data_IF_190347428290
#
_entry.id   IF_190347428290
#
_cell.length_a   1.000
_cell.length_b   1.000
_cell.length_c   1.000
_cell.angle_alpha   90.00
_cell.angle_beta   90.00
_cell.angle_gamma   90.00
#
_symmetry.space_group_name_H-M   'P 1'
#
loop_
_entity.id
_entity.type
_entity.pdbx_description
1 polymer ?
#
# COMPACT_ATOMS: atom_id res chain seq x y z
N UNK A 1 -13.54 -29.28 29.28
CA UNK A 1 -14.14 -28.85 27.79
C UNK A 1 -12.73 -29.25 27.40
N UNK A 2 -13.31 -28.99 25.88
CA UNK A 2 -12.30 -29.87 24.75
C UNK A 2 -11.96 -28.40 24.46
N UNK A 3 -10.60 -28.66 24.91
CA UNK A 3 -9.41 -27.21 24.50
C UNK A 3 -9.38 -26.96 22.70
N UNK A 4 -9.78 -25.92 22.66
CA UNK A 4 -10.04 -25.45 21.01
C UNK A 4 -8.86 -24.84 21.12
N UNK A 5 -8.45 -25.62 19.49
CA UNK A 5 -7.44 -25.22 19.20
C UNK A 5 -7.20 -23.45 18.53
N UNK A 6 -5.89 -22.79 18.73
CA UNK A 6 -6.21 -21.32 18.80
C UNK A 6 -6.32 -21.63 16.99
N UNK A 7 -6.94 -20.21 16.56
CA UNK A 7 -7.10 -19.85 15.08
C UNK A 7 -6.84 -18.61 14.77
N UNK A 8 -6.67 -18.02 13.57
CA UNK A 8 -6.85 -16.92 13.40
C UNK A 8 -7.68 -16.77 12.35
N UNK A 9 -8.84 -15.53 12.11
CA UNK A 9 -9.31 -15.17 11.37
C UNK A 9 -9.05 -15.59 9.62
N UNK A 10 -10.01 -15.96 8.86
CA UNK A 10 -10.05 -16.59 7.47
C UNK A 10 -9.36 -15.03 6.74
N UNK A 11 -8.45 -14.90 6.05
CA UNK A 11 -7.52 -13.70 5.34
C UNK A 11 -6.67 -12.72 6.21
N UNK A 12 -6.59 -13.42 7.27
CA UNK A 12 -5.90 -12.47 8.50
C UNK A 12 -4.95 -13.09 8.00
N UNK A 13 -3.49 -12.35 8.82
CA UNK A 13 -2.40 -12.94 9.07
C UNK A 13 -1.44 -12.22 10.66
N UNK A 14 -0.67 -13.66 11.45
CA UNK A 14 0.08 -13.39 11.74
C UNK A 14 1.26 -12.87 11.17
N UNK A 15 2.17 -12.24 11.60
CA UNK A 15 3.56 -12.14 11.11
C UNK A 15 4.92 -11.75 12.29
N UNK A 16 5.77 -12.44 11.87
CA UNK A 16 6.91 -13.03 12.75
C UNK A 16 7.67 -11.84 12.48
N UNK A 17 9.05 -12.09 13.56
CA UNK A 17 9.75 -10.92 13.35
C UNK A 17 10.53 -9.94 12.45
N UNK A 18 11.06 -11.37 11.49
CA UNK A 18 11.77 -10.79 10.52
C UNK A 18 10.49 -10.39 9.60
N UNK A 19 9.07 -10.75 9.11
CA UNK A 19 8.61 -10.47 8.58
C UNK A 19 7.92 -8.68 8.70
N UNK A 20 7.77 -8.40 9.74
CA UNK A 20 7.36 -7.02 11.14
C UNK A 20 8.81 -5.86 10.28
N UNK A 21 10.08 -6.90 10.60
CA UNK A 21 11.31 -5.63 10.11
C UNK A 21 11.05 -5.50 8.52
N UNK A 22 10.72 -6.70 7.59
CA UNK A 22 10.93 -6.41 6.09
C UNK A 22 9.51 -5.37 5.79
N UNK A 23 8.52 -5.65 6.24
CA UNK A 23 7.44 -4.71 6.05
C UNK A 23 7.61 -3.09 7.02
N UNK A 24 8.23 -3.18 8.08
CA UNK A 24 8.75 -1.58 8.73
C UNK A 24 10.25 -1.18 7.19
N UNK A 25 10.59 -1.92 7.09
CA UNK A 25 11.55 -1.42 6.13
C UNK A 25 10.73 -0.80 4.65
N UNK A 26 10.01 -1.41 4.15
CA UNK A 26 8.97 -0.86 2.68
C UNK A 26 8.72 0.39 4.30
N UNK A 27 8.06 0.51 4.98
CA UNK A 27 7.00 1.35 5.33
C UNK A 27 7.69 2.61 5.73
N UNK A 28 9.03 2.67 5.76
CA UNK A 28 10.00 3.49 6.76
C UNK A 28 10.53 3.94 5.07
N UNK A 29 10.59 3.20 4.09
CA UNK A 29 11.19 4.21 2.72
C UNK A 29 10.28 4.69 2.55
N UNK A 30 9.02 4.33 2.41
CA UNK A 30 7.60 4.96 1.77
C UNK A 30 7.12 6.60 2.64
N UNK A 31 6.91 6.39 3.83
CA UNK A 31 7.39 7.57 4.81
C UNK A 31 8.55 8.54 4.22
N UNK A 32 9.53 7.96 4.12
CA UNK A 32 10.74 8.92 3.94
C UNK A 32 10.45 9.52 2.63
N UNK A 33 9.97 9.16 2.07
CA UNK A 33 9.61 9.99 0.73
C UNK A 33 8.45 10.97 0.65
N UNK A 34 7.31 10.50 1.01
CA UNK A 34 6.27 11.18 1.97
C UNK A 34 6.86 12.55 2.20
N UNK A 35 7.52 12.22 3.23
CA UNK A 35 8.18 13.44 4.01
C UNK A 35 8.89 14.31 3.34
N UNK A 36 9.99 13.93 1.92
CA UNK A 36 10.81 14.34 1.27
C UNK A 36 10.02 15.15 0.34
N UNK A 37 8.70 14.50 -0.17
CA UNK A 37 8.12 15.21 -0.99
C UNK A 37 6.70 16.92 -0.26
N UNK A 38 6.82 16.59 0.74
CA UNK A 38 6.40 17.52 1.93
C UNK A 38 4.97 17.34 2.46
N UNK A 39 4.30 15.61 2.23
CA UNK A 39 3.65 15.39 2.91
C UNK A 39 3.71 15.75 3.92
N UNK A 40 2.44 15.55 5.05
CA UNK A 40 2.21 15.55 6.39
C UNK A 40 1.57 14.68 6.56
N UNK A 41 1.81 13.97 7.81
CA UNK A 41 1.24 12.56 8.47
C UNK A 41 -0.31 13.01 8.92
N UNK A 42 -1.39 12.42 9.17
CA UNK A 42 -2.23 12.03 9.63
C UNK A 42 -2.88 10.83 9.91
N UNK A 43 -3.95 10.68 11.26
CA UNK A 43 -4.43 9.34 11.45
C UNK A 43 -5.78 9.10 11.60
N UNK A 44 -6.76 8.67 10.92
CA UNK A 44 -8.12 8.29 10.90
C UNK A 44 -8.24 7.60 11.84
N UNK A 45 -9.43 7.01 12.60
CA UNK A 45 -10.16 6.11 13.36
C UNK A 45 -10.31 4.71 12.82
N UNK A 46 -10.11 3.49 13.27
CA UNK A 46 -10.01 2.31 12.22
C UNK A 46 -11.34 1.98 12.19
N UNK A 47 -12.44 2.57 12.46
CA UNK A 47 -14.53 2.43 12.54
C UNK A 47 -14.70 3.51 12.05
N UNK A 48 -15.43 4.07 11.02
CA UNK A 48 -16.27 5.08 10.91
C UNK A 48 -18.23 4.64 11.09
N UNK A 49 -18.59 6.29 11.03
CA UNK A 49 -19.66 5.79 11.22
C UNK A 49 -20.50 4.98 9.94
N UNK A 50 -21.54 3.76 10.03
CA UNK A 50 -21.96 3.25 9.13
C UNK A 50 -22.46 4.60 8.00
N UNK A 51 -22.99 5.18 8.20
CA UNK A 51 -23.66 6.38 6.82
C UNK A 51 -22.20 7.11 6.07
N UNK A 52 -20.82 7.03 7.13
CA UNK A 52 -20.04 7.77 6.59
C UNK A 52 -19.19 6.74 5.37
N UNK A 53 -19.82 5.36 5.70
CA UNK A 53 -19.01 4.21 4.15
C UNK A 53 -20.08 4.20 3.27
N UNK A 54 -21.18 3.74 3.89
CA UNK A 54 -21.84 3.17 3.15
C UNK A 54 -22.55 4.03 1.64
N UNK A 55 -22.78 3.38 0.52
CA UNK A 55 -23.29 3.95 -0.63
C UNK A 55 -21.88 4.96 -1.37
N UNK A 56 -20.63 4.83 -1.13
CA UNK A 56 -19.55 5.48 -1.32
C UNK A 56 -18.88 5.11 -2.32
N UNK A 57 -18.69 3.28 -2.46
CA UNK A 57 -17.75 2.69 -2.91
C UNK A 57 -19.06 1.46 -4.34
N UNK A 58 -20.30 1.74 -4.19
CA UNK A 58 -20.90 1.32 -5.23
C UNK A 58 -21.40 -0.36 -4.45
N UNK A 59 -22.23 -0.79 -5.21
CA UNK A 59 -22.71 -1.88 -4.36
C UNK A 59 -21.66 -3.10 -4.22
N UNK A 60 -20.85 -3.44 -5.25
CA UNK A 60 -19.83 -4.26 -5.30
C UNK A 60 -19.32 -3.66 -3.67
N UNK A 61 -18.20 -2.77 -3.61
CA UNK A 61 -17.61 -2.03 -2.27
C UNK A 61 -18.67 -2.23 -1.35
N UNK A 62 -19.68 -2.09 -1.49
CA UNK A 62 -20.49 -1.68 0.18
C UNK A 62 -20.69 -3.38 0.63
N UNK A 63 -20.73 -4.38 0.09
CA UNK A 63 -21.04 -5.69 0.00
C UNK A 63 -19.55 -6.20 1.28
N UNK A 64 -18.68 -5.83 0.82
CA UNK A 64 -17.31 -5.61 1.17
C UNK A 64 -17.02 -4.92 2.57
N UNK A 65 -18.03 -4.20 2.68
CA UNK A 65 -17.31 -3.29 4.40
C UNK A 65 -17.91 -4.45 5.38
N UNK A 66 -16.71 -4.65 6.29
CA UNK A 66 -17.28 -5.21 7.57
C UNK A 66 -17.45 -4.06 8.45
N UNK A 67 -18.91 -4.83 9.22
CA UNK A 67 -20.05 -3.87 9.72
C UNK A 67 -19.78 -4.49 11.41
N UNK A 68 -19.61 -3.69 12.32
CA UNK A 68 -19.46 -3.76 13.59
C UNK A 68 -20.56 -3.93 14.43
N UNK A 69 -21.03 -4.82 14.93
CA UNK A 69 -22.56 -5.30 15.74
C UNK A 69 -22.08 -4.03 17.27
N UNK A 70 -23.61 -3.44 17.15
CA UNK A 70 -23.27 -2.56 18.30
C UNK A 70 -22.84 -3.30 19.68
N UNK A 71 -22.43 -2.63 20.88
CA UNK A 71 -21.95 -2.98 21.97
C UNK A 71 -22.90 -3.12 22.91
N UNK A 72 -23.22 -3.97 23.89
CA UNK A 72 -24.00 -4.70 24.77
C UNK A 72 -25.41 -4.83 24.13
N UNK A 73 -26.66 -4.89 24.07
CA UNK A 73 -27.82 -5.36 23.45
C UNK A 73 -28.02 -4.98 22.19
N UNK A 74 -27.40 -5.61 21.56
CA UNK A 74 -27.05 -5.00 19.66
C UNK A 74 -28.84 -5.41 19.51
N UNK A 75 -29.46 -5.24 19.84
CA UNK A 75 -30.87 -5.55 19.66
C UNK A 75 -32.10 -4.62 19.89
N UNK A 76 -31.73 -4.11 20.65
CA UNK A 76 -32.41 -2.80 21.72
C UNK A 76 -32.02 -1.91 20.83
N UNK A 77 -33.45 -1.51 20.36
CA UNK A 77 -34.23 -0.60 19.87
C UNK A 77 -34.23 -0.80 17.89
N UNK A 78 -33.90 -2.17 18.12
CA UNK A 78 -34.48 -2.74 16.78
C UNK A 78 -35.95 -2.28 16.10
N UNK A 79 -36.43 -1.80 14.91
CA UNK A 79 -37.76 -2.01 14.74
C UNK A 79 -38.18 -3.74 14.50
N UNK A 80 -39.04 -3.62 15.37
CA UNK A 80 -39.72 -4.90 15.40
C UNK A 80 -40.38 -5.44 14.12
N UNK A 81 -40.72 -4.94 12.66
CA UNK A 81 -41.27 -4.88 11.78
C UNK A 81 -40.40 -5.39 10.85
N UNK A 82 -38.79 -4.32 11.00
CA UNK A 82 -37.79 -5.07 10.29
C UNK A 82 -37.23 -5.82 10.64
N UNK A 83 -37.49 -6.39 11.97
CA UNK A 83 -36.81 -8.05 12.33
C UNK A 83 -37.61 -8.75 11.78
N UNK A 84 -39.00 -8.77 11.76
CA UNK A 84 -39.75 -10.13 11.61
C UNK A 84 -39.73 -10.10 9.95
N UNK A 85 -39.31 -9.42 8.92
CA UNK A 85 -39.50 -9.22 7.80
C UNK A 85 -38.33 -9.16 7.21
N UNK A 86 -37.27 -9.60 7.78
CA UNK A 86 -35.53 -10.15 7.94
C UNK A 86 -35.19 -9.30 6.79
N UNK A 87 -35.00 -8.19 6.53
CA UNK A 87 -34.46 -7.42 5.58
C UNK A 87 -33.57 -6.84 6.19
N UNK A 88 -32.10 -7.35 5.49
CA UNK A 88 -30.83 -6.81 5.78
C UNK A 88 -30.68 -5.70 5.31
N UNK A 89 -30.60 -4.76 4.14
CA UNK A 89 -30.58 -2.87 4.18
C UNK A 89 -31.53 -2.36 5.07
N UNK A 90 -32.50 -3.12 5.71
CA UNK A 90 -33.30 -2.36 6.97
C UNK A 90 -32.67 -2.51 8.54
N UNK A 91 -32.53 -3.63 8.91
CA UNK A 91 -31.71 -4.19 9.87
C UNK A 91 -30.24 -3.60 10.13
N UNK A 92 -29.79 -3.91 9.30
CA UNK A 92 -27.89 -3.95 9.24
C UNK A 92 -27.72 -2.56 9.74
N UNK A 93 -28.37 -1.08 9.28
CA UNK A 93 -28.05 0.02 9.63
C UNK A 93 -28.15 -0.06 11.41
N UNK A 94 -29.30 -0.50 11.95
CA UNK A 94 -29.82 -0.55 13.13
C UNK A 94 -29.26 -1.54 14.15
N UNK A 95 -28.23 -2.66 13.63
CA UNK A 95 -27.35 -3.62 14.14
C UNK A 95 -25.82 -3.27 14.35
N UNK A 96 -25.87 -1.76 13.63
CA UNK A 96 -24.65 -1.68 13.25
C UNK A 96 -24.10 -0.46 12.92
N UNK A 97 -24.15 0.44 13.65
CA UNK A 97 -23.79 2.02 13.94
C UNK A 97 -22.27 2.38 13.12
N UNK A 98 -21.36 1.57 13.39
CA UNK A 98 -20.09 1.67 12.56
C UNK A 98 -19.59 0.63 12.00
N UNK A 99 -18.79 0.90 10.85
CA UNK A 99 -18.18 0.00 10.06
C UNK A 99 -16.94 -0.07 10.18
N UNK A 100 -15.85 -1.10 9.96
CA UNK A 100 -14.32 -1.16 9.43
C UNK A 100 -14.30 -0.08 8.19
N UNK A 101 -13.34 0.72 8.41
CA UNK A 101 -13.03 1.36 7.05
C UNK A 101 -12.23 0.61 6.08
N UNK A 102 -12.71 1.01 4.59
CA UNK A 102 -12.98 0.16 3.61
C UNK A 102 -11.40 0.76 2.81
N UNK A 103 -10.94 1.89 3.14
CA UNK A 103 -9.90 2.64 2.89
C UNK A 103 -9.52 3.75 3.45
N UNK A 104 -8.65 4.25 2.98
CA UNK A 104 -8.13 5.35 3.83
C UNK A 104 -8.52 7.13 2.93
N UNK A 105 -9.12 7.05 2.07
CA UNK A 105 -9.78 8.13 1.54
C UNK A 105 -10.98 8.64 1.42
N UNK A 106 -11.99 7.94 1.69
CA UNK A 106 -13.42 8.21 2.26
C UNK A 106 -12.92 8.63 3.59
N UNK A 107 -12.25 8.10 4.31
CA UNK A 107 -12.26 9.18 6.22
C UNK A 107 -11.36 9.79 6.05
N UNK A 108 -10.19 10.38 5.00
CA UNK A 108 -9.79 11.47 4.70
C UNK A 108 -10.66 12.42 4.17
N UNK A 109 -11.55 12.28 3.30
CA UNK A 109 -12.58 13.45 2.69
C UNK A 109 -13.44 13.79 4.21
N UNK A 110 -13.63 12.68 4.45
CA UNK A 110 -14.73 13.30 5.89
C UNK A 110 -13.82 14.36 6.86
N UNK A 111 -12.33 13.95 7.24
CA UNK A 111 -11.83 14.46 7.83
C UNK A 111 -11.34 15.79 7.01
N UNK A 112 -10.87 15.95 5.73
CA UNK A 112 -11.25 17.79 5.35
C UNK A 112 -12.49 18.32 5.40
N UNK A 113 -13.53 17.76 5.41
CA UNK A 113 -14.66 18.61 5.76
C UNK A 113 -15.01 18.94 7.08
N UNK A 114 -14.81 18.51 8.04
CA UNK A 114 -14.72 18.87 9.32
C UNK A 114 -13.54 19.85 10.35
N UNK A 115 -12.47 19.66 9.31
CA UNK A 115 -11.41 20.41 9.71
C UNK A 115 -10.99 21.61 8.65
N UNK A 116 -11.96 21.54 8.01
CA UNK A 116 -11.78 22.73 6.82
C UNK A 116 -11.48 24.39 7.00
N UNK A 117 -11.81 24.61 8.69
CA UNK A 117 -11.13 26.03 8.92
C UNK A 117 -10.04 25.76 9.84
N UNK A 118 -9.60 24.49 9.60
CA UNK A 118 -7.77 24.96 10.29
C UNK A 118 -6.40 24.28 9.79
N UNK A 119 -7.48 23.59 8.10
CA UNK A 119 -6.36 23.46 7.61
C UNK A 119 -6.27 24.43 6.20
N UNK A 120 -4.95 24.75 5.95
CA UNK A 120 -4.57 24.89 4.66
C UNK A 120 -4.41 24.83 3.52
N UNK A 121 -4.98 24.74 2.52
CA UNK A 121 -4.79 24.69 1.11
C UNK A 121 -3.69 25.09 -0.20
N UNK A 122 -3.42 24.35 -0.97
CA UNK A 122 -3.55 23.23 -1.00
C UNK A 122 -2.83 22.41 0.15
N UNK A 123 -3.24 21.50 0.72
CA UNK A 123 -3.35 20.21 1.59
C UNK A 123 -2.50 18.98 1.27
N UNK A 124 -0.97 19.06 1.84
CA UNK A 124 -0.45 17.30 1.11
C UNK A 124 -0.14 16.87 2.50
N UNK A 125 -1.26 15.29 2.34
CA UNK A 125 -1.23 14.57 3.57
C UNK A 125 -0.53 13.23 3.55
N UNK A 126 -0.25 12.36 3.78
CA UNK A 126 -0.01 10.65 4.02
C UNK A 126 -0.47 10.11 5.00
N UNK A 127 -0.79 9.52 5.03
CA UNK A 127 -1.66 7.76 5.86
C UNK A 127 -1.02 6.93 5.73
N UNK A 128 -0.49 5.78 6.90
CA UNK A 128 -0.53 4.55 6.80
C UNK A 128 -0.77 3.69 7.64
N UNK A 129 -1.81 3.20 7.07
CA UNK A 129 -3.00 2.61 8.33
C UNK A 129 -3.57 1.12 8.21
N UNK A 130 -4.25 0.24 8.33
CA UNK A 130 -4.42 -1.05 8.02
C UNK A 130 -5.88 -0.20 7.73
N UNK A 131 -6.79 -1.32 6.55
CA UNK A 131 -7.66 -1.21 6.18
C UNK A 131 -8.55 -2.35 5.83
N UNK A 132 -9.89 -3.07 6.03
CA UNK A 132 -10.38 -4.01 5.86
C UNK A 132 -11.42 -4.52 4.44
N UNK A 133 -11.07 -5.30 4.02
CA UNK A 133 -12.43 -5.36 2.71
C UNK A 133 -12.70 -6.73 3.31
N UNK A 134 -13.84 -7.59 2.74
CA UNK A 134 -14.22 -8.91 3.00
C UNK A 134 -14.14 -9.82 1.65
N UNK A 135 -13.14 -9.20 0.92
CA UNK A 135 -12.55 -10.18 0.06
C UNK A 135 -12.38 -11.30 -0.12
N UNK A 136 -12.32 -12.28 -1.11
CA UNK A 136 -11.71 -13.52 -1.65
C UNK A 136 -10.46 -13.76 -1.11
N UNK A 137 -9.69 -14.23 -0.20
CA UNK A 137 -8.37 -14.47 -0.19
C UNK A 137 -7.31 -15.22 -1.26
N UNK A 138 -6.98 -14.82 -1.93
CA UNK A 138 -5.86 -15.24 -2.92
C UNK A 138 -4.13 -14.35 -2.55
N UNK A 139 -3.76 -14.84 -3.21
CA UNK A 139 -2.12 -14.40 -3.01
C UNK A 139 -2.14 -13.04 -2.88
N UNK A 140 -1.68 -12.60 -2.49
CA UNK A 140 -1.37 -11.24 -2.39
C UNK A 140 -3.32 -10.15 -1.90
N UNK A 141 -3.69 -10.71 -1.70
CA UNK A 141 -5.31 -10.16 -1.43
C UNK A 141 -5.68 -11.07 0.00
N UNK A 142 -5.72 -9.66 1.08
CA UNK A 142 -5.78 -9.86 2.45
C UNK A 142 -7.46 -9.23 2.45
N UNK A 143 -8.00 -10.08 3.88
CA UNK A 143 -9.03 -9.11 4.33
C UNK A 143 -8.83 -7.76 5.47
N UNK A 144 -7.25 -8.00 5.80
CA UNK A 144 -6.76 -6.90 6.72
C UNK A 144 -5.22 -6.77 5.91
N UNK A 145 -4.73 -5.40 5.63
CA UNK A 145 -4.13 -4.78 4.25
C UNK A 145 -3.96 -3.73 4.81
N UNK A 146 -2.40 -2.90 4.81
CA UNK A 146 -1.89 -1.94 5.39
C UNK A 146 -1.78 -0.96 3.67
N UNK A 147 -2.55 0.31 3.41
CA UNK A 147 -2.72 1.54 2.77
C UNK A 147 -1.57 2.03 3.42
N UNK A 148 -0.62 2.49 2.22
CA UNK A 148 0.30 4.06 2.33
C UNK A 148 0.14 4.84 1.17
N UNK A 149 -1.22 5.72 1.72
CA UNK A 149 -1.88 6.72 0.73
C UNK A 149 -0.69 8.13 0.67
N UNK A 150 -0.65 8.79 -0.12
CA UNK A 150 -0.46 10.30 0.06
C UNK A 150 -1.76 10.68 -1.03
N UNK A 151 -2.00 12.16 -0.23
CA UNK A 151 -3.09 13.05 -1.21
C UNK A 151 -2.79 14.58 -1.05
N UNK A 152 -3.20 15.37 -2.35
CA UNK A 152 -3.55 16.80 -2.10
C UNK A 152 -4.41 16.98 -2.29
N UNK A 153 -5.20 18.26 -2.05
CA UNK A 153 -6.75 18.31 -1.89
C UNK A 153 -6.36 19.74 -1.57
N UNK A 154 -7.16 20.62 -2.52
CA UNK A 154 -7.09 22.26 -3.07
C UNK A 154 -6.50 22.48 -4.01
N UNK A 155 -6.47 21.59 -4.92
CA UNK A 155 -4.94 22.14 -6.49
C UNK A 155 -5.96 21.31 -7.47
N UNK A 156 -5.79 22.21 -8.67
CA UNK A 156 -6.87 21.57 -9.83
C UNK A 156 -5.47 21.37 -10.56
N UNK A 157 -4.53 21.88 -10.41
CA UNK A 157 -3.25 21.48 -11.35
C UNK A 157 -2.23 20.16 -11.81
N UNK A 158 -2.32 19.95 -12.73
CA UNK A 158 -1.67 18.67 -13.53
C UNK A 158 -0.35 18.71 -13.14
N UNK A 159 0.91 19.31 -12.30
CA UNK A 159 1.61 19.51 -11.49
C UNK A 159 1.69 18.35 -10.28
N UNK A 160 0.09 17.62 -9.99
CA UNK A 160 -0.02 17.13 -8.86
C UNK A 160 0.60 15.60 -9.46
N UNK A 161 -0.36 15.56 -10.46
CA UNK A 161 0.09 14.59 -11.51
C UNK A 161 1.13 13.94 -11.63
N UNK A 162 2.50 14.92 -11.87
CA UNK A 162 4.01 14.80 -12.53
C UNK A 162 4.35 14.53 -10.78
N UNK A 163 4.06 15.62 -10.44
CA UNK A 163 4.77 14.88 -8.47
C UNK A 163 4.36 13.43 -8.25
N UNK A 164 3.53 13.12 -8.57
CA UNK A 164 2.89 11.99 -8.32
C UNK A 164 3.84 10.31 -8.81
N UNK A 165 3.74 10.85 -10.02
CA UNK A 165 4.23 10.01 -11.04
C UNK A 165 5.73 10.03 -10.32
N UNK A 166 6.69 11.02 -10.10
CA UNK A 166 7.75 11.20 -9.59
C UNK A 166 7.90 10.25 -7.98
N UNK A 167 7.07 10.27 -7.47
CA UNK A 167 6.72 9.70 -6.09
C UNK A 167 7.02 8.34 -6.11
N UNK A 168 5.93 7.66 -7.38
CA UNK A 168 6.49 6.47 -7.68
C UNK A 168 8.05 5.87 -7.63
N UNK A 169 8.27 6.51 -8.67
CA UNK A 169 9.48 6.26 -9.14
C UNK A 169 10.86 6.22 -7.41
N UNK A 170 10.38 7.45 -7.18
CA UNK A 170 11.25 7.72 -5.77
C UNK A 170 11.45 6.36 -5.11
N UNK A 171 10.11 6.20 -4.45
CA UNK A 171 9.82 4.93 -3.34
C UNK A 171 10.24 3.47 -4.13
N UNK A 172 9.93 3.71 -5.61
CA UNK A 172 10.68 1.74 -6.25
C UNK A 172 11.90 1.96 -6.07
N UNK A 173 12.60 3.27 -6.85
CA UNK A 173 14.34 3.63 -6.74
C UNK A 173 14.95 3.02 -5.57
N UNK A 174 14.49 3.50 -4.28
CA UNK A 174 14.66 3.52 -2.96
C UNK A 174 14.91 2.58 -2.47
N UNK A 175 13.57 1.28 -2.58
CA UNK A 175 13.28 -0.09 -2.92
C UNK A 175 13.97 -0.96 -3.55
N UNK A 176 15.14 -0.33 -4.79
CA UNK A 176 15.62 -1.11 -5.56
C UNK A 176 15.05 -1.53 -6.66
N UNK A 177 13.77 -1.70 -6.57
CA UNK A 177 12.25 -2.28 -7.34
C UNK A 177 12.19 -1.69 -9.01
N UNK A 178 13.35 -1.87 -9.97
CA UNK A 178 13.55 -1.46 -10.84
C UNK A 178 12.40 -2.32 -12.60
N UNK A 179 12.40 -1.05 -12.72
CA UNK A 179 11.40 -2.10 -14.30
C UNK A 179 9.42 -2.02 -13.71
N UNK A 180 9.46 -1.27 -12.90
CA UNK A 180 7.67 -0.91 -12.55
C UNK A 180 7.19 -0.46 -13.44
N UNK A 181 6.00 -0.74 -13.84
CA UNK A 181 5.15 0.23 -14.79
C UNK A 181 4.30 1.03 -14.21
N UNK A 182 4.37 2.25 -14.60
CA UNK A 182 3.40 3.15 -13.86
C UNK A 182 2.38 3.49 -15.47
N UNK A 183 1.09 2.83 -15.46
CA UNK A 183 0.57 3.01 -15.94
C UNK A 183 -0.44 4.17 -15.87
N UNK A 184 -1.03 5.06 -16.80
CA UNK A 184 -1.75 5.90 -17.12
C UNK A 184 -2.91 6.29 -17.60
N UNK A 185 -3.82 6.28 -17.13
CA UNK A 185 -5.20 6.92 -18.16
C UNK A 185 -5.90 8.04 -17.63
N UNK A 186 -7.04 8.70 -17.90
CA UNK A 186 -7.99 9.40 -18.08
C UNK A 186 -9.36 9.12 -17.67
N UNK A 187 -10.23 9.64 -16.86
CA UNK A 187 -11.30 9.47 -17.00
C UNK A 187 -12.29 10.09 -18.25
N UNK A 188 -11.65 11.09 -18.65
CA UNK A 188 -12.49 11.52 -19.52
C UNK A 188 -12.20 11.12 -20.69
N UNK A 189 -11.21 10.46 -21.46
CA UNK A 189 -10.56 9.79 -22.05
C UNK A 189 -11.70 8.25 -22.39
N UNK A 190 -12.48 7.94 -21.32
CA UNK A 190 -13.21 6.78 -20.89
C UNK A 190 -14.46 7.51 -21.24
N UNK A 191 -15.15 8.41 -20.76
CA UNK A 191 -15.97 9.13 -21.09
C UNK A 191 -16.29 9.41 -22.80
N UNK A 192 -14.97 9.98 -23.57
CA UNK A 192 -14.83 10.41 -24.89
C UNK A 192 -15.10 9.51 -25.38
N UNK A 193 -14.80 7.99 -25.04
CA UNK A 193 -15.10 6.60 -25.78
C UNK A 193 -16.62 6.11 -25.84
N UNK A 194 -16.98 6.84 -24.56
CA UNK A 194 -18.50 6.29 -24.53
C UNK A 194 -19.50 6.95 -25.33
N UNK A 195 -19.17 8.49 -25.77
CA UNK A 195 -19.51 9.57 -26.48
C UNK A 195 -19.41 9.38 -27.80
N UNK A 196 -18.25 8.73 -28.72
CA UNK A 196 -18.35 8.41 -30.08
C UNK A 196 -19.10 7.27 -30.13
N UNK A 197 -19.05 6.24 -29.16
CA UNK A 197 -19.79 4.96 -29.40
C UNK A 197 -21.51 5.37 -29.33
N UNK A 198 -21.78 6.39 -28.56
CA UNK A 198 -23.40 6.78 -28.39
C UNK A 198 -23.77 5.90 -27.36
N UNK A 199 -23.04 5.45 -26.63
CA UNK A 199 -23.71 4.73 -25.26
C UNK A 199 -23.20 5.20 -24.04
N UNK A 200 -23.29 6.86 -24.30
CA UNK A 200 -22.55 7.47 -22.83
C UNK A 200 -23.20 7.27 -21.61
N UNK A 201 -24.49 6.60 -21.08
CA UNK A 201 -25.15 5.80 -20.18
C UNK A 201 -24.95 4.88 -19.94
N UNK A 202 -24.16 4.13 -20.34
CA UNK A 202 -23.50 2.42 -20.28
C UNK A 202 -21.51 2.40 -20.49
N UNK A 203 -21.27 4.23 -19.68
CA UNK A 203 -19.94 4.19 -19.66
C UNK A 203 -19.53 3.36 -18.50
N UNK A 204 -20.15 2.69 -17.84
CA UNK A 204 -19.85 1.95 -16.37
C UNK A 204 -19.50 0.73 -16.95
N UNK A 205 -20.85 0.25 -17.76
CA UNK A 205 -20.76 -1.40 -18.13
C UNK A 205 -19.84 -1.59 -19.18
N UNK A 206 -19.12 -0.51 -20.14
CA UNK A 206 -18.32 -0.35 -20.97
C UNK A 206 -17.14 -0.57 -20.44
N UNK A 207 -16.87 0.93 -19.30
CA UNK A 207 -14.86 0.31 -18.94
C UNK A 207 -15.12 -1.03 -18.14
N UNK A 208 -16.27 -1.61 -17.29
CA UNK A 208 -15.50 -2.80 -16.43
C UNK A 208 -15.65 -3.82 -17.40
N UNK A 209 -16.34 -3.63 -18.54
CA UNK A 209 -15.77 -5.04 -19.76
C UNK A 209 -14.21 -4.83 -20.21
N UNK A 210 -13.59 -3.64 -20.82
CA UNK A 210 -12.90 -2.99 -21.41
C UNK A 210 -11.78 -3.34 -19.97
N UNK A 211 -11.59 -3.33 -19.03
CA UNK A 211 -10.91 -3.48 -17.71
C UNK A 211 -10.46 -4.93 -17.74
N UNK A 212 -10.91 -5.93 -18.84
CA UNK A 212 -10.73 -6.96 -18.47
C UNK A 212 -9.76 -7.67 -19.79
N UNK A 213 -9.42 -6.52 -20.46
CA UNK A 213 -8.93 -6.95 -21.97
C UNK A 213 -7.38 -7.76 -21.76
N UNK A 214 -6.91 -7.57 -21.03
CA UNK A 214 -5.62 -8.24 -20.42
C UNK A 214 -5.86 -9.72 -20.12
N UNK A 215 -7.14 -9.80 -19.37
CA UNK A 215 -7.10 -11.49 -18.98
C UNK A 215 -7.81 -11.96 -20.30
N UNK A 216 -8.94 -11.27 -20.60
CA UNK A 216 -9.67 -12.59 -21.37
C UNK A 216 -9.83 -11.83 -23.15
N UNK A 217 -8.96 -11.00 -23.09
CA UNK A 217 -8.73 -10.91 -24.74
C UNK A 217 -9.81 -10.01 -25.38
N UNK A 218 -9.33 -9.35 -26.39
CA UNK A 218 -10.78 -8.67 -27.92
C UNK A 218 -11.74 -9.58 -27.76
N UNK A 219 -11.74 -10.52 -27.97
CA UNK A 219 -13.32 -11.32 -28.58
C UNK A 219 -13.88 -11.44 -26.86
N UNK A 220 -13.03 -11.58 -26.07
CA UNK A 220 -13.87 -12.02 -24.44
C UNK A 220 -13.93 -10.67 -24.20
N UNK A 221 -14.19 -9.50 -24.65
CA UNK A 221 -14.26 -7.75 -24.32
C UNK A 221 -15.58 -7.84 -24.82
N UNK A 222 -15.52 -8.10 -26.26
CA UNK A 222 -16.17 -7.79 -27.27
C UNK A 222 -17.65 -8.76 -26.66
N UNK A 223 -17.32 -10.16 -26.53
CA UNK A 223 -18.51 -10.78 -26.00
C UNK A 223 -19.34 -10.57 -24.69
N UNK A 224 -18.37 -9.91 -23.82
CA UNK A 224 -18.89 -9.30 -22.43
C UNK A 224 -19.63 -8.10 -22.67
N UNK A 225 -18.82 -6.94 -23.37
CA UNK A 225 -19.93 -5.64 -23.81
C UNK A 225 -21.21 -6.15 -24.75
N UNK A 226 -21.28 -7.10 -25.69
CA UNK A 226 -22.89 -7.63 -26.17
C UNK A 226 -23.30 -8.11 -25.06
N UNK A 227 -23.38 -8.74 -23.79
CA UNK A 227 -23.79 -9.18 -22.78
C UNK A 227 -24.27 -8.56 -21.78
N UNK A 228 -23.85 -6.76 -21.87
CA UNK A 228 -23.97 -6.25 -21.16
C UNK A 228 -25.14 -4.69 -21.97
N UNK A 229 -25.29 -5.30 -23.32
CA UNK A 229 -26.09 -5.03 -23.96
C UNK A 229 -25.40 -3.80 -24.85
N UNK A 230 -24.47 -3.11 -25.26
CA UNK A 230 -23.81 -2.33 -26.11
C UNK A 230 -23.91 -2.81 -27.28
N UNK A 231 -24.25 -1.73 -28.51
CA UNK A 231 -24.38 -2.47 -29.52
C UNK A 231 -23.33 -2.86 -30.46
N UNK A 232 -23.87 -3.75 -31.60
CA UNK A 232 -22.28 -4.23 -32.54
C UNK A 232 -21.78 -3.04 -33.08
N UNK A 233 -22.34 -2.05 -33.54
CA UNK A 233 -22.21 -0.88 -34.51
C UNK A 233 -21.19 0.00 -33.59
N UNK A 234 -21.53 0.11 -31.76
CA UNK A 234 -21.03 0.78 -30.97
C UNK A 234 -19.51 -0.18 -30.59
N UNK A 235 -19.37 -1.36 -30.74
CA UNK A 235 -18.04 -1.99 -30.85
C UNK A 235 -17.13 -1.91 -31.95
N UNK A 236 -17.78 -2.07 -33.10
CA UNK A 236 -16.96 -2.02 -34.38
C UNK A 236 -16.04 -0.82 -34.64
N UNK A 237 -16.89 0.66 -33.61
CA UNK A 237 -16.66 2.05 -33.49
C UNK A 237 -14.80 1.97 -32.87
N UNK A 238 -14.94 0.74 -31.63
CA UNK A 238 -14.23 0.46 -30.54
C UNK A 238 -12.95 -0.35 -30.91
N UNK A 239 -12.78 -0.76 -31.95
CA UNK A 239 -11.50 -1.49 -32.98
C UNK A 239 -10.46 -1.16 -33.18
N UNK A 240 -10.38 0.75 -33.47
CA UNK A 240 -8.81 1.56 -33.14
C UNK A 240 -8.60 1.67 -32.12
N UNK A 241 -9.06 1.21 -30.93
CA UNK A 241 -8.75 1.66 -29.34
C UNK A 241 -8.19 -0.22 -28.91
N UNK A 242 -8.42 -0.93 -29.29
CA UNK A 242 -8.29 -2.34 -29.30
C UNK A 242 -6.76 -2.82 -29.59
N UNK A 243 -6.16 -2.32 -31.40
CA UNK A 243 -5.40 -1.77 -31.76
C UNK A 243 -4.53 -1.23 -31.40
N UNK A 244 -4.22 0.00 -30.24
CA UNK A 244 -3.54 0.82 -29.85
C UNK A 244 -2.23 0.53 -29.56
N UNK A 245 -1.35 0.27 -30.09
CA UNK A 245 0.01 0.21 -29.51
C UNK A 245 1.33 1.41 -29.98
N UNK A 246 2.68 1.16 -29.46
CA UNK A 246 3.37 2.14 -29.07
C UNK A 246 3.81 2.74 -28.49
N UNK A 247 4.88 3.76 -28.09
CA UNK A 247 4.77 5.01 -27.28
C UNK A 247 3.35 5.71 -27.17
N UNK A 248 4.31 6.28 -25.55
CA UNK A 248 2.71 7.08 -25.14
C UNK A 248 2.63 8.16 -26.06
N UNK A 249 3.21 8.89 -26.52
CA UNK A 249 3.40 10.11 -27.75
C UNK A 249 2.68 9.79 -28.70
N UNK A 250 2.91 8.28 -29.45
CA UNK A 250 2.13 7.72 -30.58
C UNK A 250 0.97 7.39 -30.20
N UNK A 251 0.48 6.85 -28.85
CA UNK A 251 -0.72 6.42 -28.13
C UNK A 251 -1.62 7.71 -28.33
N UNK A 252 -1.05 8.65 -27.58
CA UNK A 252 -1.74 10.32 -26.98
C UNK A 252 -1.90 10.42 -28.64
N UNK A 253 -1.26 10.83 -29.82
CA UNK A 253 -1.66 11.28 -30.99
C UNK A 253 -2.73 10.41 -31.63
N UNK A 254 -2.87 9.31 -31.56
CA UNK A 254 -3.86 8.43 -32.26
C UNK A 254 -4.95 8.75 -31.68
N UNK A 255 -5.03 8.81 -30.56
CA UNK A 255 -6.16 9.46 -29.01
C UNK A 255 -6.81 10.60 -29.75
N UNK A 256 -5.95 11.28 -29.92
CA UNK A 256 -6.46 12.73 -30.76
C UNK A 256 -7.20 12.79 -31.73
N UNK A 257 -6.92 12.03 -32.69
CA UNK A 257 -7.64 11.57 -33.95
C UNK A 257 -9.28 10.97 -33.80
N UNK A 258 -8.51 9.99 -32.79
CA UNK A 258 -9.95 8.76 -32.47
C UNK A 258 -11.51 9.62 -31.95
N UNK A 259 -10.51 11.13 -30.75
CA UNK A 259 -11.66 11.23 -29.82
C UNK A 259 -12.03 12.78 -30.65
N UNK A 260 -11.41 13.22 -31.75
CA UNK A 260 -11.79 14.34 -32.71
C UNK A 260 -13.34 15.32 -32.27
N UNK A 261 -14.57 14.41 -31.87
CA UNK A 261 -15.58 14.67 -31.80
C UNK A 261 -16.40 14.48 -30.44
N UNK A 262 -15.11 14.25 -29.52
CA UNK A 262 -15.43 14.36 -28.33
C UNK A 262 -14.56 15.88 -27.14
N UNK A 263 -15.24 16.86 -26.83
CA UNK A 263 -14.71 17.54 -26.13
C UNK A 263 -14.01 17.12 -24.96
N UNK A 264 -14.56 16.68 -24.07
CA UNK A 264 -14.62 15.56 -22.84
C UNK A 264 -13.18 14.55 -23.62
N UNK A 265 -13.51 14.00 -23.99
CA UNK A 265 -12.19 13.05 -24.41
C UNK A 265 -10.67 14.03 -24.75
N UNK A 266 -11.08 15.02 -25.94
CA UNK A 266 -10.03 15.87 -26.24
C UNK A 266 -9.25 16.36 -24.78
N UNK A 267 -9.74 16.86 -23.94
CA UNK A 267 -9.59 17.35 -22.48
C UNK A 267 -8.78 16.27 -21.70
N UNK A 268 -9.20 15.17 -22.13
CA UNK A 268 -8.33 13.82 -20.70
C UNK A 268 -7.38 13.95 -21.74
N UNK A 269 -7.01 13.73 -22.97
CA UNK A 269 -5.97 13.56 -23.75
C UNK A 269 -5.05 14.90 -23.77
N UNK A 270 -5.27 15.86 -23.50
CA UNK A 270 -4.45 17.07 -23.23
C UNK A 270 -3.74 17.06 -21.93
N UNK A 271 -4.56 16.41 -20.79
CA UNK A 271 -4.04 16.13 -19.37
C UNK A 271 -3.03 15.17 -19.80
N UNK A 272 -3.30 14.01 -20.37
CA UNK A 272 -2.27 13.37 -19.99
C UNK A 272 -1.31 13.50 -20.78
N UNK A 273 -1.02 14.34 -21.86
CA UNK A 273 0.05 15.05 -22.95
C UNK A 273 0.88 15.84 -21.97
N UNK A 274 0.25 16.94 -21.61
CA UNK A 274 1.13 17.70 -19.93
C UNK A 274 1.62 16.74 -19.65
N UNK A 275 1.24 16.21 -18.97
CA UNK A 275 1.78 15.00 -17.79
C UNK A 275 2.61 14.42 -18.53
N UNK A 276 2.99 13.46 -19.61
CA UNK A 276 3.92 12.48 -20.61
C UNK A 276 4.97 13.51 -20.61
N UNK A 277 4.42 15.00 -21.15
CA UNK A 277 5.69 15.80 -21.57
C UNK A 277 6.38 16.17 -20.32
N UNK A 278 5.85 16.89 -19.54
CA UNK A 278 7.02 17.09 -18.26
C UNK A 278 7.22 15.85 -17.81
N UNK A 279 6.80 14.67 -17.60
CA UNK A 279 7.90 13.62 -17.19
C UNK A 279 8.97 13.36 -18.23
N UNK A 280 8.38 13.74 -19.22
CA UNK A 280 9.69 13.20 -20.26
C UNK A 280 10.85 14.01 -20.54
N UNK A 281 10.47 15.39 -20.15
CA UNK A 281 11.56 16.61 -19.86
C UNK A 281 12.36 15.99 -18.38
N UNK A 282 11.74 15.84 -17.06
CA UNK A 282 12.50 15.40 -15.84
C UNK A 282 13.27 14.43 -15.74
N UNK A 283 12.89 13.28 -16.25
CA UNK A 283 12.80 11.95 -16.58
C UNK A 283 12.74 11.09 -15.49
N UNK A 284 12.51 10.16 -15.72
CA UNK A 284 12.60 8.72 -14.49
C UNK A 284 13.45 7.80 -14.11
N UNK A 285 13.86 7.35 -12.95
CA UNK A 285 15.00 6.87 -12.72
C UNK A 285 15.13 5.33 -12.63
N UNK A 286 14.20 4.88 -12.61
CA UNK A 286 13.57 2.91 -12.45
C UNK A 286 12.29 2.68 -13.54
N UNK A 287 11.07 3.81 -12.78
CA UNK A 287 10.17 3.26 -13.15
C UNK A 287 9.96 3.39 -14.92
N UNK A 288 9.15 3.25 -15.36
CA UNK A 288 8.52 2.97 -16.86
C UNK A 288 7.09 3.93 -16.34
N UNK A 289 7.00 4.71 -17.73
CA UNK A 289 5.23 5.44 -17.71
C UNK A 289 4.82 4.46 -19.19
N UNK A 290 3.92 4.10 -18.71
CA UNK A 290 2.92 3.84 -20.06
C UNK A 290 1.66 4.57 -20.32
N UNK A 291 0.99 4.33 -21.46
CA UNK A 291 -0.59 4.45 -21.69
C UNK A 291 -1.33 3.48 -21.68
N UNK A 292 -1.85 3.64 -20.85
CA UNK A 292 -3.01 2.01 -20.72
C UNK A 292 -4.41 2.29 -20.82
N UNK A 293 -4.77 3.07 -22.04
CA UNK A 293 -6.45 3.33 -22.45
C UNK A 293 -7.18 1.80 -21.51
N UNK A 294 -7.09 0.89 -21.69
CA UNK A 294 -7.92 -0.67 -20.90
C UNK A 294 -8.00 0.12 -19.70
N UNK A 295 -7.14 0.86 -18.59
CA UNK A 295 -6.54 0.81 -17.58
C UNK A 295 -8.40 1.65 -17.07
N UNK A 296 -9.56 0.86 -16.59
CA UNK A 296 -10.75 1.90 -16.39
C UNK A 296 -10.75 1.40 -14.76
N UNK A 297 -10.20 0.63 -14.10
CA UNK A 297 -10.02 0.74 -13.23
C UNK A 297 -10.09 2.03 -11.98
N UNK A 298 -10.23 1.53 -10.72
CA UNK A 298 -10.52 2.51 -9.64
C UNK A 298 -12.08 2.57 -9.26
N UNK A 299 -12.36 2.85 -8.08
CA UNK A 299 -13.49 3.66 -7.31
C UNK A 299 -14.18 4.65 -8.03
N UNK A 300 -15.63 4.43 -8.16
CA UNK A 300 -16.51 5.13 -8.59
C UNK A 300 -16.28 6.46 -9.20
N UNK A 301 -15.65 7.45 -7.78
CA UNK A 301 -15.17 8.89 -7.70
C UNK A 301 -14.35 9.43 -8.55
N UNK A 302 -13.28 8.70 -9.24
CA UNK A 302 -12.22 9.36 -10.23
C UNK A 302 -12.70 10.38 -11.12
N UNK A 303 -11.71 11.12 -11.59
CA UNK A 303 -13.05 12.12 -12.42
C UNK A 303 -11.60 12.72 -13.54
N UNK A 304 -10.50 12.63 -13.29
CA UNK A 304 -9.42 12.55 -14.14
C UNK A 304 -8.50 11.85 -14.38
N UNK A 305 -7.45 11.90 -14.20
CA UNK A 305 -6.44 11.10 -14.54
C UNK A 305 -6.75 10.21 -13.43
N UNK A 306 -6.02 8.36 -13.53
CA UNK A 306 -6.05 7.16 -13.02
C UNK A 306 -4.53 6.94 -13.18
N UNK A 307 -4.03 6.03 -12.19
CA UNK A 307 -2.99 5.37 -12.15
C UNK A 307 -3.04 4.04 -11.53
N UNK A 308 -2.42 3.22 -12.64
CA UNK A 308 -2.06 1.83 -11.74
C UNK A 308 -0.62 1.22 -11.99
N UNK A 309 -0.13 0.56 -10.92
CA UNK A 309 1.63 0.69 -11.15
C UNK A 309 1.48 -1.42 -11.19
N UNK A 310 2.20 -1.74 -12.10
CA UNK A 310 2.23 -2.68 -12.71
C UNK A 310 3.45 -3.24 -11.94
N UNK A 311 3.44 -4.48 -11.45
CA UNK A 311 5.73 -5.07 -10.88
C UNK A 311 5.94 -5.27 -12.18
N UNK A 312 7.23 -5.30 -12.17
CA UNK A 312 8.54 -5.38 -13.08
C UNK A 312 8.26 -7.13 -13.97
N UNK A 313 8.22 -6.71 -15.24
CA UNK A 313 8.07 -8.25 -16.36
C UNK A 313 8.23 -9.51 -15.48
N UNK A 314 7.87 -10.52 -15.79
CA UNK A 314 7.71 -11.53 -15.24
C UNK A 314 7.21 -12.37 -14.01
N UNK A 315 7.10 -10.42 -12.91
CA UNK A 315 6.72 -11.26 -11.49
C UNK A 315 5.10 -11.46 -11.83
N UNK A 316 4.54 -12.52 -11.51
CA UNK A 316 2.91 -12.45 -11.86
C UNK A 316 2.30 -12.05 -10.37
N UNK A 317 2.06 -10.85 -10.07
CA UNK A 317 1.46 -9.79 -9.04
C UNK A 317 0.55 -8.87 -9.89
N UNK A 318 -0.70 -9.21 -9.28
CA UNK A 318 -1.55 -7.94 -9.61
C UNK A 318 -1.17 -5.90 -9.40
N UNK A 319 -1.74 -5.59 -9.87
CA UNK A 319 -1.09 -3.81 -9.58
C UNK A 319 -0.95 -4.12 -7.38
N UNK A 320 0.38 -3.15 -7.79
CA UNK A 320 1.06 -3.04 -6.43
C UNK A 320 1.29 -1.50 -6.18
N UNK A 321 -0.01 -0.59 -6.48
CA UNK A 321 -0.13 0.66 -6.65
C UNK A 321 -1.32 1.33 -7.15
N UNK A 322 -1.83 2.36 -6.81
CA UNK A 322 -2.83 3.20 -7.57
C UNK A 322 -3.39 4.00 -6.91
N UNK A 323 -4.00 5.30 -7.95
CA UNK A 323 -5.02 6.31 -7.43
C UNK A 323 -5.12 7.40 -8.62
N UNK A 324 -5.54 8.64 -8.37
CA UNK A 324 -6.58 9.29 -10.02
C UNK A 324 -6.52 10.44 -8.97
N UNK A 325 -7.26 11.36 -9.60
CA UNK A 325 -7.86 12.69 -9.52
C UNK A 325 -9.62 12.67 -9.17
N UNK A 326 -9.63 13.00 -7.56
CA UNK A 326 -10.90 12.90 -7.64
C UNK A 326 -11.44 14.40 -7.78
N UNK A 327 -12.37 15.59 -7.98
CA UNK A 327 -12.87 16.54 -7.59
C UNK A 327 -14.47 16.91 -6.98
N UNK A 328 -14.59 15.66 -6.54
CA UNK A 328 -16.13 16.23 -5.95
C UNK A 328 -16.43 14.76 -4.32
N UNK A 329 -15.01 14.74 -4.30
CA UNK A 329 -15.25 13.50 -3.36
C UNK A 329 -15.79 14.32 -1.90
N UNK A 330 -14.95 15.15 -1.96
CA UNK A 330 -15.81 16.15 -0.41
C UNK A 330 -17.13 16.28 -0.86
N UNK A 331 -17.78 16.53 -1.53
CA UNK A 331 -19.19 17.32 -1.46
C UNK A 331 -20.41 16.07 -1.00
N UNK A 332 -19.81 15.22 -0.88
CA UNK A 332 -20.61 13.71 -0.31
C UNK A 332 -20.98 13.89 0.57
N UNK A 333 -19.96 15.00 1.96
CA UNK A 333 -19.60 15.27 3.14
C UNK A 333 -20.30 16.76 3.00
N UNK A 334 -20.87 17.25 2.07
CA UNK A 334 -21.38 18.84 1.91
C UNK A 334 -20.59 20.33 1.51
N UNK A 335 -19.02 19.77 1.13
CA UNK A 335 -17.79 20.51 0.69
C UNK A 335 -17.88 20.21 -0.41
N UNK A 336 -18.39 21.22 -1.23
CA UNK A 336 -18.26 21.34 -2.94
C UNK A 336 -16.90 22.20 -3.44
N UNK A 337 -16.53 21.72 -4.64
CA UNK A 337 -15.55 22.44 -5.38
C UNK A 337 -13.69 22.39 -4.66
N UNK A 338 -13.73 21.01 -3.93
CA UNK A 338 -12.07 20.77 -3.78
C UNK A 338 -11.94 19.96 -4.47
N UNK A 339 -11.33 19.82 -5.40
CA UNK A 339 -10.39 19.03 -6.47
C UNK A 339 -9.57 18.10 -5.25
N UNK A 340 -8.99 17.11 -5.79
CA UNK A 340 -8.20 16.34 -4.92
C UNK A 340 -7.69 15.13 -6.15
N UNK A 341 -6.34 14.98 -5.52
CA UNK A 341 -5.84 13.57 -6.02
C UNK A 341 -4.86 12.92 -5.35
N UNK A 342 -4.81 11.61 -5.13
CA UNK A 342 -3.99 10.07 -4.13
C UNK A 342 -3.81 9.56 -4.71
N UNK A 343 -3.00 8.87 -4.44
CA UNK A 343 -2.44 7.28 -4.34
C UNK A 343 -1.80 6.68 -3.77
N UNK A 344 -1.83 5.61 -3.47
CA UNK A 344 -1.70 4.10 -2.55
C UNK A 344 -0.74 3.28 -3.10
N UNK A 345 0.29 3.06 -1.93
CA UNK A 345 1.49 1.91 -2.26
C UNK A 345 0.56 0.97 -1.65
N UNK A 346 0.66 -0.56 -2.37
CA UNK A 346 0.42 -1.82 -1.64
C UNK A 346 0.92 -2.61 -0.99
N UNK A 347 1.54 -2.09 0.64
CA UNK A 347 2.67 -2.66 1.04
C UNK A 347 2.64 -4.22 1.07
N UNK A 348 1.57 -4.89 1.22
CA UNK A 348 1.64 -6.76 1.52
C UNK A 348 2.05 -7.19 -0.06
N UNK A 349 1.97 -6.77 -1.62
CA UNK A 349 2.10 -6.52 -2.98
C UNK A 349 3.53 -6.33 -3.21
N UNK A 350 3.79 -5.16 -2.84
CA UNK A 350 5.43 -5.01 -2.77
C UNK A 350 6.18 -5.82 -2.04
N UNK A 351 6.14 -5.96 -0.95
CA UNK A 351 6.29 -6.95 0.00
C UNK A 351 6.81 -8.52 -0.68
N UNK A 352 5.63 -9.26 -1.66
CA UNK A 352 5.88 -10.19 -2.11
C UNK A 352 6.42 -10.09 -3.23
N UNK A 353 6.50 -9.13 -4.04
CA UNK A 353 7.46 -9.09 -5.12
C UNK A 353 9.02 -8.98 -5.05
N UNK A 354 9.24 -8.37 -3.56
CA UNK A 354 10.40 -7.93 -2.98
C UNK A 354 11.04 -9.53 -2.94
N UNK A 355 10.33 -10.11 -2.14
CA UNK A 355 10.44 -11.32 -1.23
C UNK A 355 11.10 -12.29 -3.07
N UNK A 356 10.18 -12.33 -4.07
CA UNK A 356 10.28 -13.14 -5.52
C UNK A 356 11.40 -12.49 -5.78
N UNK A 357 11.70 -11.40 -5.96
CA UNK A 357 13.03 -10.43 -6.76
C UNK A 357 14.33 -11.10 -5.45
N UNK A 358 14.04 -11.38 -4.37
CA UNK A 358 15.17 -11.65 -3.22
C UNK A 358 15.80 -9.56 -2.97
N UNK A 359 14.97 -8.65 -3.00
CA UNK A 359 15.43 -7.42 -3.10
C UNK A 359 15.46 -6.97 -1.43
N UNK A 360 15.28 -7.97 -0.43
CA UNK A 360 15.45 -7.36 0.83
C UNK A 360 16.92 -7.48 1.60
N UNK A 361 17.28 -6.11 2.11
CA UNK A 361 18.61 -6.26 2.82
C UNK A 361 19.06 -7.59 3.76
N UNK A 362 19.96 -8.61 3.67
CA UNK A 362 20.40 -9.52 4.25
C UNK A 362 19.56 -9.20 6.42
N UNK A 363 20.59 -8.12 6.25
CA UNK A 363 20.38 -7.30 7.44
C UNK A 363 19.43 -7.38 8.70
N UNK A 364 18.42 -7.64 7.68
CA UNK A 364 16.56 -7.59 8.43
C UNK A 364 16.51 -9.17 8.89
N UNK A 365 17.40 -10.03 8.63
CA UNK A 365 17.05 -11.26 9.23
C UNK A 365 17.67 -11.37 10.80
N UNK A 366 17.84 -10.31 11.34
CA UNK A 366 18.56 -10.52 12.38
C UNK A 366 17.91 -9.26 13.60
N UNK A 367 17.33 -9.55 14.28
CA UNK A 367 16.69 -8.31 14.91
C UNK A 367 17.54 -7.79 16.53
N UNK A 368 18.83 -8.67 16.72
CA UNK A 368 19.87 -8.67 17.88
C UNK A 368 20.75 -8.60 16.98
N UNK A 369 22.10 -7.77 17.03
CA UNK A 369 23.17 -7.81 16.67
C UNK A 369 24.29 -8.23 16.83
N UNK A 370 24.17 -7.89 18.59
CA UNK A 370 25.55 -8.71 19.74
C UNK A 370 24.76 -9.46 21.05
N UNK A 371 24.66 -10.74 21.09
CA UNK A 371 24.42 -11.55 22.07
C UNK A 371 25.63 -11.79 23.22
N UNK A 372 25.40 -11.42 24.35
CA UNK A 372 26.12 -11.45 25.87
C UNK A 372 25.96 -12.96 26.02
N UNK A 373 26.90 -13.47 26.53
CA UNK A 373 26.94 -15.19 26.95
C UNK A 373 26.75 -14.52 28.88
N UNK A 374 25.94 -15.29 28.92
CA UNK A 374 25.54 -15.45 30.66
C UNK A 374 26.25 -16.89 31.51
N UNK A 375 27.04 -16.54 31.61
CA UNK A 375 27.45 -17.72 32.97
C UNK A 375 27.38 -17.66 34.84
N UNK A 376 26.89 -16.32 35.28
CA UNK A 376 26.33 -16.25 36.05
C UNK A 376 26.68 -14.48 36.47
N UNK A 377 26.41 -14.32 38.03
CA UNK A 377 25.98 -13.40 38.11
C UNK A 377 26.80 -11.78 37.90
N UNK A 378 28.29 -12.26 38.28
CA UNK A 378 29.55 -11.79 38.32
C UNK A 378 29.23 -11.05 36.32
N UNK A 379 29.19 -12.51 35.74
CA UNK A 379 29.95 -11.99 34.18
C UNK A 379 28.65 -11.67 33.71
N UNK A 380 27.39 -11.34 34.10
CA UNK A 380 26.55 -11.12 33.70
C UNK A 380 25.95 -9.65 33.73
N UNK A 381 27.10 -9.14 35.67
CA UNK A 381 26.90 -7.55 35.88
C UNK A 381 27.73 -6.74 34.51
N UNK A 382 29.14 -7.48 34.26
CA UNK A 382 29.89 -6.86 33.17
C UNK A 382 29.37 -6.99 31.74
N UNK A 383 28.58 -8.06 31.61
CA UNK A 383 28.36 -8.06 30.61
C UNK A 383 26.89 -6.60 29.73
N UNK A 384 25.86 -6.71 31.32
CA UNK A 384 25.49 -5.52 31.01
C UNK A 384 25.60 -4.10 30.97
N UNK A 385 26.75 -3.88 31.90
CA UNK A 385 27.75 -2.62 31.85
C UNK A 385 28.04 -2.77 30.03
N UNK A 386 28.38 -3.31 29.41
CA UNK A 386 29.01 -3.40 28.05
C UNK A 386 27.54 -2.87 27.11
N UNK A 387 26.55 -3.90 27.66
CA UNK A 387 25.21 -3.25 26.46
C UNK A 387 24.70 -2.23 26.66
N UNK A 388 24.91 -1.91 28.10
CA UNK A 388 24.29 -0.31 28.14
C UNK A 388 25.07 0.71 27.38
N UNK A 389 26.84 0.36 26.89
CA UNK A 389 27.20 1.18 25.86
C UNK A 389 26.58 1.00 24.44
N UNK A 390 26.56 -0.56 24.39
CA UNK A 390 26.12 -0.75 23.09
C UNK A 390 24.90 0.22 22.80
N UNK A 391 23.82 -0.21 23.73
CA UNK A 391 22.53 0.49 23.51
C UNK A 391 23.14 1.64 23.24
N UNK A 392 22.93 2.08 23.99
CA UNK A 392 23.90 3.76 23.94
C UNK A 392 24.63 4.39 22.04
N UNK A 393 25.07 3.55 21.72
CA UNK A 393 25.42 3.89 20.46
C UNK A 393 24.41 3.05 19.23
N UNK A 394 23.11 2.96 19.58
CA UNK A 394 22.40 2.29 18.88
C UNK A 394 22.04 1.03 18.69
N UNK A 395 23.40 0.39 19.06
CA UNK A 395 23.44 -1.04 18.65
C UNK A 395 22.32 -2.04 19.66
N UNK A 396 21.73 -3.27 18.91
CA UNK A 396 20.43 -3.83 19.41
C UNK A 396 21.21 -5.03 20.03
N UNK A 397 21.58 -5.27 21.46
CA UNK A 397 21.93 -6.33 21.89
C UNK A 397 21.68 -6.87 23.28
N UNK A 398 21.62 -7.84 23.35
CA UNK A 398 21.20 -8.91 24.69
C UNK A 398 21.79 -9.74 25.51
N UNK A 399 21.40 -9.65 26.90
CA UNK A 399 22.11 -10.80 27.75
C UNK A 399 21.26 -12.01 27.00
N UNK A 400 21.91 -14.06 27.12
CA UNK A 400 21.55 -14.06 27.22
C UNK A 400 20.45 -14.41 28.72
N UNK A 401 19.25 -14.73 29.06
CA UNK A 401 18.58 -14.18 30.97
C UNK A 401 19.56 -15.40 31.74
N UNK A 402 19.59 -16.79 31.23
CA UNK A 402 19.77 -17.83 32.58
C UNK A 402 21.48 -17.94 32.17
N UNK A 403 21.60 -18.03 33.17
CA UNK A 403 23.22 -18.91 33.26
C UNK A 403 23.00 -20.46 32.93
N UNK A 404 23.32 -20.46 31.86
CA UNK A 404 23.63 -21.99 30.58
C UNK A 404 25.03 -22.22 30.53
N UNK A 405 25.21 -23.54 30.03
CA UNK A 405 25.98 -24.14 29.39
C UNK A 405 26.30 -23.39 28.13
N UNK A 406 27.68 -22.91 27.93
CA UNK A 406 28.03 -22.19 26.43
C UNK A 406 27.21 -22.65 25.17
N UNK A 407 27.66 -24.00 24.55
CA UNK A 407 26.75 -24.52 23.67
C UNK A 407 25.48 -24.18 23.77
N UNK A 408 24.11 -24.21 24.85
CA UNK A 408 22.72 -23.87 24.26
C UNK A 408 22.95 -22.63 24.07
N UNK A 409 23.77 -21.39 24.81
CA UNK A 409 23.50 -20.12 24.13
C UNK A 409 23.95 -19.75 22.55
N UNK A 410 25.12 -20.66 22.23
CA UNK A 410 25.14 -20.23 21.01
C UNK A 410 24.41 -20.91 20.29
N UNK A 411 23.78 -22.20 20.58
CA UNK A 411 22.68 -22.88 19.75
C UNK A 411 21.52 -21.90 19.27
N UNK A 412 20.75 -20.95 20.56
CA UNK A 412 20.14 -20.00 20.32
C UNK A 412 20.72 -18.49 19.82
N UNK A 413 21.92 -18.09 19.49
CA UNK A 413 22.51 -17.09 18.77
C UNK A 413 22.54 -18.00 17.47
N UNK A 414 22.89 -18.44 17.04
CA UNK A 414 22.63 -19.45 15.58
C UNK A 414 21.13 -19.54 15.08
N UNK A 415 20.43 -19.72 15.80
CA UNK A 415 18.79 -19.74 16.07
C UNK A 415 18.09 -18.47 15.27
N UNK A 416 18.76 -17.81 15.65
CA UNK A 416 18.31 -16.08 15.99
C UNK A 416 19.44 -15.52 14.38
N UNK A 417 20.59 -16.15 14.21
CA UNK A 417 20.81 -15.52 13.13
C UNK A 417 21.92 -14.29 13.97
N UNK A 418 21.71 -14.07 15.11
CA UNK A 418 23.11 -13.00 15.81
C UNK A 418 24.10 -13.29 15.10
N UNK A 419 24.75 -11.87 14.93
CA UNK A 419 26.14 -11.96 13.50
C UNK A 419 27.59 -12.18 15.03
N UNK A 420 27.24 -11.41 15.75
CA UNK A 420 27.98 -11.49 17.18
C UNK A 420 27.42 -12.34 18.61
N UNK A 421 28.61 -12.87 19.29
CA UNK A 421 28.59 -12.99 20.52
C UNK A 421 29.83 -12.97 21.56
N UNK A 422 29.63 -11.86 22.47
CA UNK A 422 29.95 -11.77 23.77
C UNK A 422 30.54 -12.69 24.47
N UNK A 423 31.65 -12.89 24.64
CA UNK A 423 32.08 -14.11 25.83
C UNK A 423 33.03 -13.40 26.88
N UNK A 424 32.35 -13.35 28.16
CA UNK A 424 33.04 -12.74 29.40
C UNK A 424 32.76 -13.76 30.60
N UNK A 425 34.09 -15.00 30.58
CA UNK A 425 34.46 -15.90 31.68
C UNK A 425 35.09 -14.96 32.68
N UNK A 426 35.64 -16.13 33.87
CA UNK A 426 36.42 -15.77 34.70
C UNK A 426 37.64 -14.96 34.41
N UNK A 427 38.38 -15.59 33.11
CA UNK A 427 39.49 -15.14 32.94
C UNK A 427 39.53 -13.82 32.28
N UNK A 428 38.29 -13.48 31.78
CA UNK A 428 37.94 -12.37 30.95
C UNK A 428 37.76 -11.19 31.90
N UNK A 429 36.95 -11.48 32.92
CA UNK A 429 36.71 -10.80 34.22
C UNK A 429 37.65 -10.04 34.78
N UNK A 430 38.58 -11.29 35.05
CA UNK A 430 39.72 -10.90 35.75
C UNK A 430 41.17 -10.02 35.27
N UNK A 431 41.14 -10.38 33.89
CA UNK A 431 41.43 -8.83 33.22
C UNK A 431 41.14 -7.64 32.39
N UNK A 432 39.80 -7.87 32.70
CA UNK A 432 38.61 -6.50 32.31
C UNK A 432 39.12 -6.50 30.46
N UNK A 433 38.74 -7.45 29.88
CA UNK A 433 38.87 -8.13 28.33
C UNK A 433 37.42 -8.95 28.43
N UNK A 434 37.03 -9.27 27.09
CA UNK A 434 36.01 -9.79 26.51
C UNK A 434 36.41 -10.92 24.99
N UNK A 435 36.07 -11.80 24.49
CA UNK A 435 35.95 -12.15 23.53
C UNK A 435 34.92 -12.28 22.57
N UNK A 436 34.70 -11.28 21.35
CA UNK A 436 33.81 -11.23 20.64
C UNK A 436 34.43 -11.78 19.45
N UNK A 437 33.11 -12.94 19.13
CA UNK A 437 33.22 -14.04 18.29
C UNK A 437 32.31 -13.29 17.17
N UNK A 438 32.74 -13.68 15.48
CA UNK A 438 31.31 -13.49 14.78
C UNK A 438 31.35 -14.54 14.13
N UNK A 439 29.96 -14.66 14.25
CA UNK A 439 29.18 -15.98 13.98
C UNK A 439 29.10 -16.21 12.40
N UNK A 440 29.56 -15.69 11.59
CA UNK A 440 29.17 -15.46 10.15
C UNK A 440 30.46 -16.67 9.44
N UNK A 441 31.87 -15.88 10.19
CA UNK A 441 33.34 -15.93 9.61
C UNK A 441 33.48 -16.77 10.90
N UNK A 442 33.29 -17.42 11.96
CA UNK A 442 33.31 -18.31 13.07
C UNK A 442 35.21 -17.79 13.81
N UNK A 443 35.53 -16.33 13.42
CA UNK A 443 36.24 -15.92 13.89
C UNK A 443 36.53 -15.46 15.13
N UNK A 444 37.52 -15.09 16.15
CA UNK A 444 37.22 -14.46 17.27
C UNK A 444 38.40 -14.11 17.81
N UNK A 445 38.10 -12.76 18.59
CA UNK A 445 39.02 -11.48 18.80
C UNK A 445 38.69 -11.29 20.31
N UNK A 446 39.99 -11.18 21.26
CA UNK A 446 40.01 -10.76 22.60
C UNK A 446 40.07 -9.07 22.27
N UNK A 447 39.31 -8.73 23.03
CA UNK A 447 38.72 -7.03 22.56
C UNK A 447 39.05 -6.29 24.20
N UNK A 448 39.48 -5.31 24.28
CA UNK A 448 39.41 -5.06 26.03
C UNK A 448 38.10 -4.02 25.79
N UNK A 449 37.16 -3.96 26.84
CA UNK A 449 36.03 -3.35 27.06
C UNK A 449 35.65 -1.55 26.91
N UNK A 450 37.13 -1.46 26.56
CA UNK A 450 37.04 0.04 25.76
C UNK A 450 37.09 0.15 24.54
N UNK A 451 37.16 -0.98 23.95
CA UNK A 451 37.09 -1.04 22.32
C UNK A 451 36.35 -1.35 21.42
N UNK A 452 35.17 -1.79 22.40
CA UNK A 452 33.95 -2.42 22.13
C UNK A 452 33.36 -1.26 20.83
N UNK A 453 33.38 -0.01 20.61
CA UNK A 453 32.76 0.47 20.09
C UNK A 453 33.35 0.60 18.80
N UNK A 454 34.81 0.25 18.75
CA UNK A 454 35.73 0.48 17.48
C UNK A 454 35.69 -1.21 17.09
N UNK A 455 35.41 -2.26 17.38
CA UNK A 455 35.34 -3.83 16.90
C UNK A 455 33.83 -4.09 16.55
N UNK A 456 33.02 -3.11 16.78
CA UNK A 456 31.49 -3.46 15.99
C UNK A 456 30.85 -2.39 15.50
N UNK A 457 32.01 -1.65 14.66
CA UNK A 457 31.69 -0.77 13.58
C UNK A 457 32.32 -1.00 12.65
N UNK A 458 34.01 -1.83 12.60
CA UNK A 458 34.05 -2.16 11.32
C UNK A 458 33.16 -3.06 10.34
#
# INVERSE_FOLDING_TARGET
MAIQKPSIPKGTRDFSPTEVAKRNFIINTIKNAFNTFGFQPIETPSFENYNTLMGKYGEEGDRLIFKILNSGDFTQGVNQEDWEAKNPQKLTPQLSEKALRYDLTVPFARYVVQHQSELTFPFKRYQIQPVWRADRPQKGRFREFYQCDADVVGSISLWQEVEFVQLYDSVFTALNLKGVTIKINNRKILSGFAEMIGESDKLIDFTVALDKLDKIGEEGVIKEMKERGISEEAIAKLQPIFALKGTVSEKLSALKEILKNSETGLKGVEELEFIAQQINQLGLQTAILDLDVTLARGLNYYTGAIFEIAAPAGVQMGSIGGGGRYDDLTSIFGLKGISGIGISFGLDRIGLVMEELNLFPESLNSTVEVLCINFGNAEALQSMKLLKALRQLGKRAELYPDAAKIKKQMDYANKRNIPYVVIIGESELAKGTFVLKNMLEGTQKECSLNEVSNALFQ
#
